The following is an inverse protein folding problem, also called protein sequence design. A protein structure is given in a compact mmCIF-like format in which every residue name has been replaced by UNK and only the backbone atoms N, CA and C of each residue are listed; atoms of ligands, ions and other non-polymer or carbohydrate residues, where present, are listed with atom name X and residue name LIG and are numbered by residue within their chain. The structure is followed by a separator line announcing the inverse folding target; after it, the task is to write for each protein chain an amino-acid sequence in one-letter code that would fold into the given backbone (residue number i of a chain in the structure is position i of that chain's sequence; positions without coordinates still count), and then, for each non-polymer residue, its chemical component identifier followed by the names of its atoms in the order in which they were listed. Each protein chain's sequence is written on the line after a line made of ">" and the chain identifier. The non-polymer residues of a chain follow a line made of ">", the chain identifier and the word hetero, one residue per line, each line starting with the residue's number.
data_IF_121167131937
#
_entry.id   IF_121167131937
#
_cell.length_a   1.000
_cell.length_b   1.000
_cell.length_c   1.000
_cell.angle_alpha   90.00
_cell.angle_beta   90.00
_cell.angle_gamma   90.00
#
_symmetry.space_group_name_H-M   'P 1'
#
loop_
_entity.id
_entity.type
_entity.pdbx_description
1 polymer ?
#
# COMPACT_ATOMS: atom_id res chain seq x y z
N UNK A 1 -29.02 35.48 46.10
CA UNK A 1 -29.35 36.08 44.98
C UNK A 1 -28.80 35.43 43.78
N UNK A 2 -29.45 34.18 43.00
CA UNK A 2 -28.30 34.02 41.83
C UNK A 2 -29.22 34.35 40.51
N UNK A 3 -28.63 35.45 39.54
CA UNK A 3 -29.04 35.42 38.63
C UNK A 3 -29.11 34.64 37.38
N UNK A 4 -30.50 34.18 37.07
CA UNK A 4 -30.49 33.31 36.03
C UNK A 4 -30.51 33.72 34.87
N UNK A 5 -29.65 34.17 33.74
CA UNK A 5 -29.41 34.42 32.68
C UNK A 5 -29.84 33.48 31.53
N UNK A 6 -31.25 34.16 31.24
CA UNK A 6 -32.02 33.55 30.13
C UNK A 6 -31.27 33.42 28.99
N UNK A 7 -30.74 32.75 27.92
CA UNK A 7 -30.10 32.45 26.92
C UNK A 7 -31.59 33.17 25.77
N UNK A 8 -31.19 34.16 25.54
CA UNK A 8 -31.81 34.95 24.27
C UNK A 8 -31.89 34.59 22.70
N UNK A 9 -33.14 33.77 22.03
CA UNK A 9 -33.41 33.18 20.67
C UNK A 9 -32.03 33.45 20.06
N UNK A 10 -31.22 34.84 19.58
CA UNK A 10 -30.89 35.19 18.71
C UNK A 10 -29.00 34.56 19.51
N UNK A 11 -29.38 34.30 20.92
CA UNK A 11 -27.70 33.94 21.28
C UNK A 11 -27.58 32.32 20.62
N UNK A 12 -28.84 31.72 20.69
CA UNK A 12 -28.79 30.20 20.22
C UNK A 12 -28.53 30.40 18.56
N UNK A 13 -28.94 31.15 17.79
CA UNK A 13 -28.90 31.10 16.82
C UNK A 13 -27.26 31.41 16.35
N UNK A 14 -26.54 32.35 16.70
CA UNK A 14 -25.47 32.73 16.86
C UNK A 14 -24.31 31.21 16.88
N UNK A 15 -24.60 30.53 18.26
CA UNK A 15 -23.58 29.78 18.58
C UNK A 15 -24.21 28.35 17.51
N UNK A 16 -25.30 27.91 16.52
CA UNK A 16 -25.61 27.49 15.68
C UNK A 16 -24.66 27.27 14.71
N UNK A 17 -24.95 28.64 14.19
CA UNK A 17 -24.23 29.30 12.40
C UNK A 17 -22.58 29.04 13.23
N UNK A 18 -22.31 29.52 14.33
CA UNK A 18 -20.86 29.19 14.65
C UNK A 18 -20.51 27.78 14.46
N UNK A 19 -21.07 27.06 14.85
CA UNK A 19 -21.06 25.06 15.14
C UNK A 19 -20.93 25.18 13.72
N UNK A 20 -21.89 25.58 12.88
CA UNK A 20 -21.72 25.13 11.51
C UNK A 20 -20.57 25.29 10.69
N UNK A 21 -19.82 26.93 10.97
CA UNK A 21 -18.50 27.33 10.33
C UNK A 21 -17.68 26.57 10.86
N UNK A 22 -17.46 26.07 12.27
CA UNK A 22 -16.57 25.52 12.75
C UNK A 22 -16.28 24.31 11.97
N UNK A 23 -17.71 23.09 12.12
CA UNK A 23 -17.51 21.82 11.21
C UNK A 23 -17.50 21.82 9.79
N UNK A 24 -17.36 22.60 9.33
CA UNK A 24 -17.20 22.71 7.75
C UNK A 24 -15.72 23.28 7.71
N UNK A 25 -14.72 23.96 8.80
CA UNK A 25 -13.38 23.89 8.36
C UNK A 25 -12.57 23.05 9.08
N UNK A 26 -13.52 22.15 10.06
CA UNK A 26 -12.79 20.67 10.37
C UNK A 26 -12.61 19.58 10.16
N UNK A 27 -13.94 19.38 8.88
CA UNK A 27 -14.03 18.74 7.97
C UNK A 27 -13.15 18.90 7.06
N UNK A 28 -12.74 19.85 6.52
CA UNK A 28 -11.32 20.58 5.43
C UNK A 28 -10.32 20.03 5.93
N UNK A 29 -10.08 20.41 7.74
CA UNK A 29 -8.51 20.04 8.03
C UNK A 29 -8.70 18.79 8.38
N UNK A 30 -9.47 18.06 8.29
CA UNK A 30 -9.53 16.40 9.03
C UNK A 30 -9.45 15.70 8.08
N UNK A 31 -9.77 16.14 6.44
CA UNK A 31 -9.65 15.30 5.08
C UNK A 31 -8.58 14.45 4.68
N UNK A 32 -7.23 15.50 5.46
CA UNK A 32 -5.90 14.84 5.28
C UNK A 32 -5.34 13.20 5.67
N UNK A 33 -6.02 12.77 6.76
CA UNK A 33 -5.54 11.50 7.59
C UNK A 33 -6.46 10.10 7.15
N UNK A 34 -7.76 10.57 6.22
CA UNK A 34 -8.70 9.60 6.24
C UNK A 34 -8.21 8.84 4.10
N UNK A 35 -7.68 10.06 3.10
CA UNK A 35 -7.18 10.13 1.78
C UNK A 35 -6.05 9.43 2.12
N UNK A 36 -5.12 9.94 2.97
CA UNK A 36 -3.75 8.67 3.16
C UNK A 36 -3.34 6.77 2.96
N UNK A 37 -4.55 7.12 3.94
CA UNK A 37 -4.66 5.50 4.36
C UNK A 37 -5.70 4.71 3.29
N UNK A 38 -6.60 5.16 2.83
CA UNK A 38 -7.31 4.32 1.70
C UNK A 38 -6.34 4.45 0.41
N UNK A 39 -4.95 5.51 -0.25
CA UNK A 39 -4.62 5.54 -0.99
C UNK A 39 -3.50 4.63 -0.58
N UNK A 40 -3.07 4.16 0.11
CA UNK A 40 -2.31 3.00 0.72
C UNK A 40 -2.66 1.77 0.40
N UNK A 41 -4.25 1.70 0.64
CA UNK A 41 -4.65 0.65 0.43
C UNK A 41 -5.10 -0.15 -0.94
N UNK A 42 -5.05 1.23 -1.87
CA UNK A 42 -5.19 1.26 -2.82
C UNK A 42 -4.10 0.90 -3.37
N UNK A 43 -2.83 1.74 -3.18
CA UNK A 43 -1.33 1.17 -3.47
C UNK A 43 -1.22 -0.28 -3.08
N UNK A 44 -1.36 -1.03 -1.73
CA UNK A 44 -1.33 -2.56 -1.74
C UNK A 44 -1.98 -3.49 -2.73
N UNK A 45 -2.86 -2.86 -2.94
CA UNK A 45 -3.80 -3.88 -3.61
C UNK A 45 -3.71 -4.09 -4.92
N UNK A 46 -2.80 -3.12 -5.49
CA UNK A 46 -2.17 -2.87 -7.13
C UNK A 46 -0.70 -3.59 -7.13
N UNK A 47 0.10 -3.16 -5.64
CA UNK A 47 1.15 -4.41 -5.67
C UNK A 47 1.16 -5.43 -5.50
N UNK A 48 0.14 -6.16 -4.79
CA UNK A 48 -0.56 -7.81 -5.04
C UNK A 48 -0.84 -8.04 -5.91
N UNK A 49 -2.18 -7.17 -6.94
CA UNK A 49 -2.22 -7.76 -8.34
C UNK A 49 -1.40 -7.85 -9.20
N UNK A 50 -0.11 -6.76 -9.42
CA UNK A 50 0.77 -7.27 -10.06
C UNK A 50 1.74 -8.52 -9.49
N UNK A 51 2.00 -8.59 -8.24
CA UNK A 51 3.03 -9.80 -7.55
C UNK A 51 2.57 -11.19 -8.09
N UNK A 52 0.71 -11.14 -8.41
CA UNK A 52 0.03 -12.28 -8.51
C UNK A 52 0.04 -12.23 -10.34
N UNK A 53 -0.01 -11.11 -10.85
CA UNK A 53 0.03 -11.48 -12.45
C UNK A 53 1.62 -11.93 -12.64
N UNK A 54 2.41 -11.54 -12.24
CA UNK A 54 3.94 -11.98 -12.65
C UNK A 54 3.81 -12.94 -12.11
N UNK A 55 3.46 -13.92 -11.48
CA UNK A 55 3.84 -15.04 -10.73
C UNK A 55 2.81 -16.15 -11.68
N UNK A 56 1.87 -15.32 -11.93
CA UNK A 56 1.03 -16.41 -12.83
C UNK A 56 1.41 -16.59 -14.45
N UNK A 57 2.08 -15.16 -14.88
CA UNK A 57 2.77 -15.56 -15.89
C UNK A 57 3.98 -16.40 -15.99
N UNK A 58 4.71 -16.40 -15.08
CA UNK A 58 6.18 -17.43 -14.70
C UNK A 58 5.14 -18.88 -14.33
N UNK A 59 4.24 -18.82 -14.21
CA UNK A 59 3.72 -20.72 -14.07
C UNK A 59 2.83 -20.87 -15.50
N UNK A 60 2.58 -19.89 -16.28
CA UNK A 60 2.25 -20.82 -17.32
C UNK A 60 3.16 -20.03 -18.63
N UNK A 61 3.75 -19.54 -18.75
CA UNK A 61 5.20 -19.45 -19.52
C UNK A 61 5.20 -20.78 -19.69
N UNK A 62 5.63 -21.24 -21.21
CA UNK A 62 6.73 -22.36 -21.86
C UNK A 62 7.74 -22.39 -21.30
N UNK A 63 8.66 -22.65 -21.32
CA UNK A 63 10.24 -22.77 -20.87
C UNK A 63 10.47 -22.66 -22.85
N UNK A 64 11.27 -21.44 -23.28
CA UNK A 64 11.83 -22.04 -24.66
C UNK A 64 12.25 -23.05 -24.92
N UNK A 65 12.40 -23.80 -25.81
CA UNK A 65 12.43 -25.38 -26.51
C UNK A 65 14.21 -25.06 -26.07
N UNK A 66 14.97 -24.15 -26.55
CA UNK A 66 16.34 -24.46 -26.62
C UNK A 66 17.42 -23.33 -25.92
N UNK A 67 16.97 -23.01 -24.62
CA UNK A 67 17.59 -22.01 -23.82
C UNK A 67 17.39 -22.88 -22.35
N UNK A 68 19.07 -22.63 -22.05
CA UNK A 68 19.51 -23.35 -20.69
C UNK A 68 19.20 -22.17 -19.85
N UNK A 69 19.11 -20.92 -20.03
CA UNK A 69 18.60 -19.78 -19.02
C UNK A 69 17.06 -20.70 -18.50
N UNK A 70 16.86 -20.36 -17.18
CA UNK A 70 15.93 -20.18 -16.53
C UNK A 70 15.29 -18.89 -16.88
N UNK A 71 14.04 -18.88 -17.07
CA UNK A 71 13.51 -17.80 -17.48
C UNK A 71 12.63 -16.94 -16.14
N UNK A 72 12.94 -16.00 -15.98
CA UNK A 72 12.32 -15.31 -14.89
C UNK A 72 11.08 -14.21 -15.58
N UNK A 73 10.06 -13.86 -14.48
CA UNK A 73 9.28 -13.01 -14.77
C UNK A 73 9.32 -11.86 -13.48
N UNK A 74 9.97 -10.70 -14.25
CA UNK A 74 9.52 -9.71 -13.69
C UNK A 74 8.53 -8.70 -12.49
N UNK A 75 8.12 -8.16 -11.66
CA UNK A 75 6.70 -7.45 -11.44
C UNK A 75 7.53 -6.07 -10.85
N UNK A 76 6.93 -5.34 -11.83
CA UNK A 76 7.25 -3.92 -11.50
C UNK A 76 6.65 -3.47 -10.46
N UNK A 77 6.79 -3.25 -9.16
CA UNK A 77 5.64 -3.11 -8.25
C UNK A 77 5.58 -1.58 -7.65
N UNK A 78 6.85 -1.10 -8.11
CA UNK A 78 6.95 0.46 -7.50
C UNK A 78 6.22 1.52 -8.57
N UNK A 79 6.50 1.12 -9.94
CA UNK A 79 5.83 1.61 -11.22
C UNK A 79 4.24 1.45 -11.28
N UNK A 80 3.92 0.74 -10.64
CA UNK A 80 2.09 0.15 -9.93
C UNK A 80 1.95 0.72 -8.70
N UNK A 81 2.46 1.12 -7.77
CA UNK A 81 2.11 1.83 -6.28
C UNK A 81 0.64 2.97 -6.62
N UNK A 82 1.45 3.85 -7.64
CA UNK A 82 0.64 4.87 -7.59
C UNK A 82 1.75 6.10 -7.45
N UNK A 83 1.48 7.23 -7.42
CA UNK A 83 1.87 8.40 -7.14
C UNK A 83 2.26 8.86 -5.65
N UNK A 84 3.38 9.16 -5.42
CA UNK A 84 3.70 9.40 -3.80
C UNK A 84 3.62 8.47 -3.15
N UNK A 85 3.24 6.96 -3.59
CA UNK A 85 3.85 5.95 -2.57
C UNK A 85 5.31 5.56 -3.04
N UNK A 86 6.05 4.96 -1.93
CA UNK A 86 7.45 4.76 -2.11
C UNK A 86 7.05 2.72 -1.89
N UNK A 87 8.06 2.05 -2.52
CA UNK A 87 7.54 0.93 -2.69
C UNK A 87 8.91 -0.02 -2.46
N UNK A 88 9.54 -0.91 -1.67
CA UNK A 88 10.72 -1.21 -1.85
C UNK A 88 10.32 -2.64 -1.49
N UNK A 89 11.44 -3.21 -2.54
CA UNK A 89 12.06 -3.36 -3.63
C UNK A 89 11.10 -2.84 -4.82
N UNK A 90 11.84 -2.56 -5.47
CA UNK A 90 11.30 -1.55 -6.81
C UNK A 90 10.78 -3.06 -7.71
N UNK A 91 10.98 -3.69 -7.79
CA UNK A 91 10.57 -5.29 -8.25
C UNK A 91 11.45 -6.54 -7.84
N UNK A 92 10.73 -7.05 -8.32
CA UNK A 92 10.44 -8.72 -7.59
C UNK A 92 10.21 -9.87 -9.14
N UNK A 93 11.34 -10.59 -8.76
CA UNK A 93 11.19 -11.48 -9.97
C UNK A 93 10.55 -13.21 -9.83
N UNK A 94 10.38 -13.62 -10.28
CA UNK A 94 9.20 -15.05 -10.55
C UNK A 94 10.11 -15.79 -11.27
N UNK A 95 10.77 -17.17 -10.43
CA UNK A 95 11.14 -18.29 -11.30
C UNK A 95 10.18 -18.88 -12.15
N UNK A 96 10.08 -19.37 -13.45
CA UNK A 96 9.87 -20.44 -13.86
C UNK A 96 9.81 -22.01 -13.10
N UNK A 97 11.17 -22.30 -12.77
CA UNK A 97 11.78 -23.55 -12.64
C UNK A 97 10.82 -24.12 -11.14
N UNK A 98 11.18 -22.60 -10.23
CA UNK A 98 10.73 -22.58 -8.74
C UNK A 98 9.08 -22.67 -8.71
N UNK A 99 8.70 -22.97 -9.87
CA UNK A 99 7.18 -22.65 -10.20
C UNK A 99 6.25 -21.47 -9.36
N UNK A 100 6.21 -20.12 -9.98
CA UNK A 100 6.01 -19.48 -9.56
C UNK A 100 6.76 -18.63 -7.64
N UNK A 101 8.03 -19.21 -7.72
CA UNK A 101 8.79 -19.06 -6.73
C UNK A 101 9.32 -17.82 -6.84
N UNK A 102 9.70 -17.06 -5.58
CA UNK A 102 10.31 -15.65 -5.91
C UNK A 102 11.69 -16.07 -6.28
N UNK A 103 12.63 -15.63 -7.27
CA UNK A 103 13.53 -15.84 -7.67
C UNK A 103 14.38 -14.59 -7.37
N UNK A 104 15.45 -14.44 -6.70
CA UNK A 104 16.11 -13.24 -6.03
C UNK A 104 17.70 -13.53 -6.65
N UNK A 105 18.50 -12.43 -7.52
CA UNK A 105 19.30 -12.37 -8.02
C UNK A 105 20.35 -11.43 -7.32
N UNK A 106 19.55 -10.73 -6.07
CA UNK A 106 20.70 -9.75 -5.64
C UNK A 106 20.21 -8.65 -5.06
N UNK A 107 20.30 -8.19 -3.89
CA UNK A 107 19.99 -6.55 -2.78
C UNK A 107 18.37 -6.02 -3.27
N UNK A 108 17.96 -6.25 -2.70
CA UNK A 108 15.94 -6.04 -1.58
C UNK A 108 16.89 -4.95 -1.10
N UNK A 109 17.06 -3.86 -1.61
CA UNK A 109 17.32 -2.57 -1.21
C UNK A 109 16.96 -1.71 -0.38
N UNK A 110 15.80 -2.88 0.66
CA UNK A 110 14.97 -1.93 1.62
C UNK A 110 15.53 -2.75 3.09
N UNK A 111 16.17 -4.06 3.39
CA UNK A 111 16.40 -4.89 4.47
C UNK A 111 17.17 -5.75 3.95
N UNK A 112 16.90 -6.94 5.18
CA UNK A 112 17.65 -7.96 5.34
C UNK A 112 17.31 -9.25 5.07
N UNK A 113 15.72 -8.55 5.06
CA UNK A 113 14.86 -10.21 4.80
C UNK A 113 14.31 -9.99 2.66
N UNK A 114 14.85 -10.73 1.70
CA UNK A 114 14.53 -10.85 0.80
C UNK A 114 13.28 -11.30 -0.02
N UNK A 115 12.09 -11.41 0.97
CA UNK A 115 11.05 -11.61 0.65
C UNK A 115 10.19 -10.72 1.55
N UNK A 116 10.54 -9.72 1.57
CA UNK A 116 9.96 -8.31 2.35
C UNK A 116 9.47 -7.24 1.49
N UNK A 117 8.14 -6.95 1.03
CA UNK A 117 7.93 -5.62 -0.22
C UNK A 117 7.56 -4.30 1.12
N UNK A 118 8.12 -3.75 1.56
CA UNK A 118 7.48 -2.40 1.97
C UNK A 118 6.78 -1.12 1.18
N UNK A 119 5.51 -0.73 1.31
CA UNK A 119 4.97 0.06 1.14
C UNK A 119 4.94 1.60 1.57
N UNK A 120 5.38 2.46 1.56
CA UNK A 120 5.20 3.55 2.33
C UNK A 120 4.97 4.82 1.85
N UNK A 121 3.84 5.75 2.73
CA UNK A 121 3.26 6.65 1.84
C UNK A 121 3.05 7.58 3.25
N UNK A 122 3.59 8.66 3.14
CA UNK A 122 3.98 9.53 4.19
C UNK A 122 4.58 9.36 5.71
N UNK A 123 3.75 9.14 6.75
CA UNK A 123 4.43 8.10 7.99
C UNK A 123 3.73 6.91 8.17
N UNK A 124 2.75 6.30 6.72
CA UNK A 124 2.49 4.76 6.96
C UNK A 124 3.10 3.88 6.27
N UNK A 125 2.93 2.89 7.01
CA UNK A 125 3.80 1.66 6.61
C UNK A 125 2.96 0.52 6.08
N UNK A 126 3.23 -0.49 5.30
CA UNK A 126 2.62 -1.81 5.17
C UNK A 126 3.68 -2.57 4.67
N UNK A 127 3.59 -3.88 5.45
CA UNK A 127 4.54 -4.83 4.63
C UNK A 127 4.02 -6.04 4.52
N UNK A 128 4.56 -6.33 3.26
CA UNK A 128 4.09 -7.95 2.84
C UNK A 128 5.10 -8.94 2.98
N UNK A 129 5.09 -10.10 3.47
CA UNK A 129 6.19 -11.31 3.19
C UNK A 129 5.83 -11.98 1.65
N UNK A 130 6.70 -12.45 0.94
CA UNK A 130 6.36 -13.30 0.03
C UNK A 130 6.89 -14.58 0.47
N UNK A 131 6.14 -15.51 0.28
CA UNK A 131 6.54 -17.25 0.23
C UNK A 131 7.30 -17.50 -0.49
N UNK A 132 8.80 -17.63 -0.16
CA UNK A 132 9.84 -17.89 -0.95
C UNK A 132 9.97 -19.06 -2.00
N UNK A 133 9.06 -20.25 -1.60
CA UNK A 133 9.07 -21.23 -2.94
C UNK A 133 7.17 -20.91 -3.21
N UNK A 134 6.28 -20.00 -3.01
CA UNK A 134 5.06 -19.80 -3.13
C UNK A 134 4.56 -18.73 -3.91
N UNK A 135 5.83 -17.65 -3.70
CA UNK A 135 5.77 -16.56 -3.93
C UNK A 135 4.08 -15.69 -3.99
N UNK A 136 3.91 -16.10 -2.65
CA UNK A 136 2.00 -15.71 -1.90
C UNK A 136 3.10 -14.81 -1.13
N UNK A 137 2.18 -13.16 -1.67
CA UNK A 137 2.11 -12.14 -0.58
C UNK A 137 1.29 -11.87 0.27
N UNK A 138 1.55 -12.01 1.76
CA UNK A 138 1.03 -11.73 3.01
C UNK A 138 1.45 -10.63 3.60
N UNK A 139 0.37 -9.97 4.31
CA UNK A 139 0.28 -8.54 4.89
C UNK A 139 0.97 -9.36 6.42
N UNK A 140 1.85 -8.72 6.87
CA UNK A 140 2.84 -8.64 7.97
C UNK A 140 2.68 -7.23 8.45
N UNK A 141 3.60 -6.93 10.15
CA UNK A 141 3.96 -6.05 10.51
C UNK A 141 5.33 -5.60 9.88
N UNK A 142 5.69 -4.29 9.97
CA UNK A 142 6.60 -3.58 9.48
C UNK A 142 7.85 -4.13 10.71
N UNK A 143 7.54 -4.59 11.80
CA UNK A 143 8.59 -4.35 13.10
C UNK A 143 9.78 -5.37 12.33
#
# INVERSE_FOLDING_TARGET
>A
MRRQNGYTLIEVIFVVVLLGVLATIGFNAAGLIGNDLSRLLQAEDRVIAELRRARAAALYQLPAADSDENPTVEAFIEARAGDNVDVCPDKVEFGYASLGGVESDGEWGCGQDPYVVKITLSDLNRCLKLGPNTGRAESISCD
#
